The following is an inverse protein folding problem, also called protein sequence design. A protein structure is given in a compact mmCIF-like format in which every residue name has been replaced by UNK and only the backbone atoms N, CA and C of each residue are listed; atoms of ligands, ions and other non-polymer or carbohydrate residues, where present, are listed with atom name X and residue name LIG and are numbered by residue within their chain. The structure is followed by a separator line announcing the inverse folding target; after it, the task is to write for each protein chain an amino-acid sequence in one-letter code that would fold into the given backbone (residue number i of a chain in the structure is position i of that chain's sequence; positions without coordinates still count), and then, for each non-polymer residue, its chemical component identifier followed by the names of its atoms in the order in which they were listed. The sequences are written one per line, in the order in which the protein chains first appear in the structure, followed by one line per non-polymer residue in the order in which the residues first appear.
data_IF_117936270860
#
_entry.id   IF_117936270860
#
_cell.length_a   1.000
_cell.length_b   1.000
_cell.length_c   1.000
_cell.angle_alpha   90.00
_cell.angle_beta   90.00
_cell.angle_gamma   90.00
#
_symmetry.space_group_name_H-M   'P 1'
#
loop_
_entity.id
_entity.type
_entity.pdbx_description
1 polymer ?
#
# COMPACT_ATOMS: atom_id res chain seq x y z
N UNK A 1 -16.49 13.77 15.58
CA UNK A 1 -15.32 14.08 14.69
C UNK A 1 -14.52 14.66 15.14
N UNK A 2 -13.54 13.78 15.25
CA UNK A 2 -11.93 14.14 15.79
C UNK A 2 -11.14 14.76 14.69
N UNK A 3 -10.62 15.81 15.04
CA UNK A 3 -10.02 16.61 14.02
C UNK A 3 -8.36 16.06 14.33
N UNK A 4 -7.89 15.34 13.65
CA UNK A 4 -6.29 14.84 13.99
C UNK A 4 -5.86 16.43 13.42
N UNK A 5 -4.72 16.54 13.95
CA UNK A 5 -4.16 17.98 13.94
C UNK A 5 -3.82 18.12 12.48
N UNK A 6 -3.78 17.60 11.35
CA UNK A 6 -2.83 17.01 10.02
C UNK A 6 -4.15 16.76 8.85
N UNK A 7 -5.41 16.15 9.70
CA UNK A 7 -5.84 16.11 8.52
C UNK A 7 -7.30 17.15 8.50
N UNK A 8 -7.26 18.36 7.54
CA UNK A 8 -8.15 18.82 6.58
C UNK A 8 -9.41 18.48 6.14
N UNK A 9 -9.49 17.04 6.18
CA UNK A 9 -10.89 16.44 5.72
C UNK A 9 -11.25 15.37 6.65
N UNK A 10 -12.69 15.44 6.56
CA UNK A 10 -13.32 14.16 7.05
C UNK A 10 -12.69 13.07 6.64
N UNK A 11 -12.57 11.37 7.22
CA UNK A 11 -12.12 11.05 7.24
C UNK A 11 -12.82 10.12 5.44
N UNK A 12 -14.12 10.25 5.48
CA UNK A 12 -14.95 9.39 3.92
C UNK A 12 -14.06 10.40 2.81
N UNK A 13 -14.01 12.32 3.14
CA UNK A 13 -13.31 12.56 2.18
C UNK A 13 -11.74 12.70 1.42
N UNK A 14 -11.13 11.99 2.63
CA UNK A 14 -9.81 11.83 2.93
C UNK A 14 -9.98 10.51 2.21
N UNK A 15 -10.86 9.56 2.34
CA UNK A 15 -10.54 8.43 1.73
C UNK A 15 -10.67 8.46 0.34
N UNK A 16 -11.57 9.42 -0.26
CA UNK A 16 -11.91 9.84 -1.46
C UNK A 16 -10.64 10.30 -2.12
N UNK A 17 -9.94 10.85 -1.57
CA UNK A 17 -9.24 12.01 -2.04
C UNK A 17 -7.37 10.29 -2.56
N UNK A 18 -7.39 9.59 -1.26
CA UNK A 18 -6.52 8.61 -1.41
C UNK A 18 -6.97 7.67 -2.79
N UNK A 19 -8.09 7.65 -2.80
CA UNK A 19 -8.42 6.47 -4.11
C UNK A 19 -8.43 7.56 -5.26
N UNK A 20 -8.41 8.55 -5.67
CA UNK A 20 -7.81 9.54 -6.89
C UNK A 20 -6.75 9.80 -6.77
N UNK A 21 -5.80 10.11 -5.87
CA UNK A 21 -4.58 9.96 -5.73
C UNK A 21 -4.25 8.71 -6.67
N UNK A 22 -4.43 7.52 -6.16
CA UNK A 22 -4.07 6.50 -6.75
C UNK A 22 -4.10 6.44 -7.67
N UNK A 23 -5.78 6.44 -8.53
CA UNK A 23 -6.92 6.45 -9.56
C UNK A 23 -5.65 7.00 -11.06
N UNK A 24 -5.16 8.43 -10.22
CA UNK A 24 -4.20 9.49 -11.65
C UNK A 24 -2.99 8.64 -11.59
N UNK A 25 -2.30 7.64 -10.66
CA UNK A 25 -1.51 7.10 -11.18
C UNK A 25 -1.60 6.13 -12.52
N UNK A 26 -2.79 5.89 -12.40
CA UNK A 26 -3.21 4.86 -13.57
C UNK A 26 -3.47 5.17 -14.95
N UNK A 27 -3.80 6.66 -14.76
CA UNK A 27 -4.19 7.40 -16.14
C UNK A 27 -3.32 7.89 -16.46
N UNK A 28 -2.85 7.67 -18.19
CA UNK A 28 -1.97 8.36 -19.00
C UNK A 28 -1.73 9.97 -18.65
N UNK A 29 -2.76 10.17 -19.07
CA UNK A 29 -2.79 12.01 -18.74
C UNK A 29 -2.30 12.74 -17.20
N UNK A 30 -1.67 11.98 -16.52
CA UNK A 30 -1.38 12.47 -15.33
C UNK A 30 0.13 11.47 -15.37
N UNK A 31 0.41 10.85 -15.83
CA UNK A 31 1.65 10.24 -15.69
C UNK A 31 2.67 11.59 -15.70
N UNK A 32 3.07 12.37 -16.44
CA UNK A 32 3.75 13.68 -15.93
C UNK A 32 3.95 13.98 -14.95
N UNK A 33 2.85 13.79 -13.72
CA UNK A 33 3.45 14.53 -12.43
C UNK A 33 4.04 13.43 -11.33
N UNK A 34 4.12 12.06 -11.85
CA UNK A 34 4.94 10.72 -11.06
C UNK A 34 5.10 10.03 -12.01
N UNK A 35 6.02 10.05 -12.65
CA UNK A 35 6.15 9.27 -13.82
C UNK A 35 6.65 8.36 -13.24
N UNK A 36 7.69 7.35 -11.83
CA UNK A 36 8.17 6.83 -11.32
C UNK A 36 6.71 5.76 -10.69
N UNK A 37 6.00 6.56 -10.15
CA UNK A 37 4.75 6.01 -9.45
C UNK A 37 4.06 5.37 -10.61
N UNK A 38 3.51 6.37 -11.61
CA UNK A 38 3.09 5.93 -12.49
C UNK A 38 3.27 4.50 -13.44
N UNK A 39 5.11 4.19 -13.39
CA UNK A 39 5.25 3.44 -13.83
C UNK A 39 4.96 1.80 -12.95
N UNK A 40 5.13 1.98 -11.70
CA UNK A 40 4.92 1.10 -10.63
C UNK A 40 3.80 0.40 -10.54
N UNK A 41 2.09 1.84 -10.43
CA UNK A 41 1.12 1.24 -10.35
C UNK A 41 1.09 -0.06 -12.27
N UNK A 42 1.34 0.74 -13.35
CA UNK A 42 1.23 0.10 -14.65
C UNK A 42 1.40 -1.51 -14.72
N UNK A 43 2.43 -2.16 -13.66
CA UNK A 43 3.35 -3.09 -13.33
C UNK A 43 2.78 -3.67 -12.47
N UNK A 44 1.59 -3.02 -11.77
CA UNK A 44 0.97 -4.02 -10.72
C UNK A 44 0.00 -5.42 -11.17
N UNK A 45 -0.20 -6.29 -10.33
CA UNK A 45 -0.52 -7.55 -11.07
C UNK A 45 -2.11 -7.26 -10.59
N UNK A 46 -2.22 -6.37 -9.85
CA UNK A 46 -4.04 -6.86 -9.56
C UNK A 46 -4.03 -5.09 -8.72
N UNK A 47 -4.38 -4.06 -9.34
CA UNK A 47 -4.77 -2.60 -9.15
C UNK A 47 -5.93 -2.78 -7.90
N UNK A 48 -6.66 -3.35 -8.39
CA UNK A 48 -7.97 -3.46 -7.06
C UNK A 48 -7.48 -3.64 -6.07
N UNK A 49 -6.27 -4.63 -5.58
CA UNK A 49 -5.94 -4.27 -4.24
C UNK A 49 -5.75 -3.06 -3.71
N UNK A 50 -5.24 -2.18 -4.23
CA UNK A 50 -4.72 -0.82 -3.86
C UNK A 50 -5.57 0.15 -3.60
N UNK A 51 -6.52 -0.01 -4.92
CA UNK A 51 -7.85 0.74 -4.64
C UNK A 51 -8.40 0.16 -2.96
N UNK A 52 -8.93 -0.94 -3.04
CA UNK A 52 -9.41 -1.34 -1.93
C UNK A 52 -8.56 -1.02 -0.66
N UNK A 53 -7.44 -1.06 -0.51
CA UNK A 53 -6.74 -0.86 0.51
C UNK A 53 -6.80 0.80 1.16
N UNK A 54 -6.55 1.70 -0.07
CA UNK A 54 -7.12 3.03 -0.33
C UNK A 54 -8.43 3.38 0.28
N UNK A 55 -9.23 2.55 0.00
CA UNK A 55 -10.71 3.07 0.36
C UNK A 55 -10.69 2.72 1.94
N UNK A 56 -10.46 1.62 2.69
CA UNK A 56 -10.40 1.22 4.01
C UNK A 56 -9.65 1.45 4.88
N UNK A 57 -7.92 1.66 4.44
CA UNK A 57 -7.05 2.67 5.21
C UNK A 57 -7.61 2.98 6.64
N UNK A 58 -8.09 3.70 6.84
CA UNK A 58 -8.40 4.26 7.71
C UNK A 58 -9.98 4.52 8.65
N UNK A 59 -10.71 3.27 7.90
CA UNK A 59 -12.17 2.69 7.99
C UNK A 59 -12.82 2.65 9.58
N UNK A 60 -11.41 2.30 10.07
CA UNK A 60 -11.81 2.26 11.64
C UNK A 60 -11.33 3.33 12.53
N UNK A 61 -10.96 4.33 11.82
CA UNK A 61 -10.56 5.86 12.73
C UNK A 61 -11.82 5.83 13.57
N UNK A 62 -11.14 6.26 14.79
CA UNK A 62 -12.33 6.08 15.63
C UNK A 62 -13.39 5.49 16.81
N UNK A 63 -12.91 4.03 16.52
CA UNK A 63 -13.69 2.99 16.59
C UNK A 63 -12.92 2.25 18.02
N UNK A 64 -11.87 3.41 18.69
CA UNK A 64 -11.04 2.86 19.67
C UNK A 64 -10.27 1.93 19.83
N UNK A 65 -8.99 1.90 19.96
CA UNK A 65 -7.72 0.76 20.12
C UNK A 65 -6.80 0.83 18.76
N UNK A 66 -6.23 0.00 17.89
CA UNK A 66 -5.40 0.64 16.33
C UNK A 66 -6.59 0.38 15.72
N UNK A 67 -6.48 1.79 15.00
CA UNK A 67 -7.29 1.79 13.85
C UNK A 67 -7.23 0.41 12.39
N UNK A 68 -5.64 0.14 12.23
CA UNK A 68 -5.24 -0.28 11.41
C UNK A 68 -5.26 -2.02 11.88
N UNK A 69 -5.37 -2.48 13.16
CA UNK A 69 -6.08 -3.75 13.44
C UNK A 69 -7.23 -4.11 12.89
N UNK A 70 -8.34 -3.22 13.45
CA UNK A 70 -9.34 -3.22 12.97
C UNK A 70 -9.79 -2.82 12.15
N UNK A 71 -8.84 -2.27 10.86
CA UNK A 71 -9.50 -2.05 9.85
C UNK A 71 -9.19 -3.60 8.50
N UNK A 72 -7.88 -3.98 9.18
CA UNK A 72 -7.57 -4.98 8.49
C UNK A 72 -8.74 -6.22 8.30
N UNK A 73 -9.05 -6.29 9.81
CA UNK A 73 -10.75 -7.04 9.78
C UNK A 73 -11.59 -7.02 8.83
N UNK A 74 -11.99 -5.42 8.84
CA UNK A 74 -12.89 -5.13 7.87
C UNK A 74 -12.57 -5.08 6.92
N UNK A 75 -11.28 -4.97 6.21
CA UNK A 75 -10.89 -5.24 4.99
C UNK A 75 -11.08 -6.48 3.88
N UNK A 76 -10.70 -7.66 5.11
CA UNK A 76 -10.53 -9.00 5.17
C UNK A 76 -12.19 -9.49 4.50
N UNK A 77 -13.00 -8.95 5.69
CA UNK A 77 -14.26 -9.34 5.66
C UNK A 77 -15.01 -8.56 4.36
N UNK A 78 -14.66 -7.71 3.78
CA UNK A 78 -15.56 -7.14 2.62
C UNK A 78 -15.03 -7.86 1.34
N UNK A 79 -13.46 -8.28 0.99
CA UNK A 79 -13.00 -8.99 0.34
C UNK A 79 -13.40 -10.49 0.11
N UNK A 80 -13.84 -11.09 1.53
CA UNK A 80 -14.62 -12.47 1.21
C UNK A 80 -15.72 -12.25 0.87
N UNK A 81 -16.39 -11.13 1.21
CA UNK A 81 -17.91 -11.48 0.94
C UNK A 81 -18.23 -10.59 -0.30
N UNK A 82 -16.95 -10.19 -1.09
CA UNK A 82 -16.96 -10.13 -2.64
C UNK A 82 -16.45 -11.28 -3.77
N UNK A 83 -16.29 -12.27 -3.13
CA UNK A 83 -15.69 -13.34 -3.33
C UNK A 83 -14.19 -13.38 -4.09
N UNK A 84 -13.28 -12.73 -3.62
CA UNK A 84 -12.35 -12.33 -3.87
C UNK A 84 -11.17 -13.89 -2.75
N UNK A 85 -9.98 -14.13 -3.65
CA UNK A 85 -9.15 -15.09 -3.35
C UNK A 85 -8.53 -14.63 -2.29
N UNK A 86 -8.43 -15.80 -1.30
CA UNK A 86 -7.85 -15.68 0.33
C UNK A 86 -6.37 -14.87 0.58
N UNK A 87 -5.90 -15.09 -1.05
CA UNK A 87 -4.63 -14.91 -0.86
C UNK A 87 -4.82 -12.81 -1.45
N UNK A 88 -5.77 -13.06 -1.97
CA UNK A 88 -6.20 -11.08 -2.31
C UNK A 88 -6.61 -10.58 -1.09
N UNK A 89 -7.71 -10.77 -0.47
CA UNK A 89 -8.31 -10.81 1.07
C UNK A 89 -7.04 -10.49 1.96
N UNK A 90 -6.28 -11.51 2.13
CA UNK A 90 -4.82 -11.22 3.00
C UNK A 90 -4.07 -9.76 2.46
N UNK A 91 -3.95 -10.17 0.99
CA UNK A 91 -2.93 -9.17 0.69
C UNK A 91 -3.60 -7.53 1.06
N UNK A 92 -4.95 -7.50 0.65
CA UNK A 92 -5.86 -6.06 0.85
C UNK A 92 -6.13 -5.75 2.70
N UNK A 93 -5.77 -6.70 3.37
CA UNK A 93 -6.30 -6.59 4.82
C UNK A 93 -4.66 -6.28 5.69
N UNK A 94 -3.70 -6.92 5.04
CA UNK A 94 -2.01 -6.48 5.42
C UNK A 94 -1.31 -5.30 5.03
N UNK A 95 -2.16 -4.83 3.62
CA UNK A 95 -2.42 -3.18 3.36
C UNK A 95 -2.83 -2.18 3.97
N UNK A 96 -3.87 -2.52 5.02
CA UNK A 96 -4.49 -1.70 5.76
C UNK A 96 -3.98 -2.15 6.61
N UNK A 97 -3.55 -2.99 7.81
CA UNK A 97 -2.53 -3.25 9.00
C UNK A 97 -1.43 -2.38 8.81
N UNK A 98 -0.56 -2.37 7.37
CA UNK A 98 0.37 -1.44 7.63
C UNK A 98 0.70 -0.32 6.52
N UNK A 99 -0.67 0.51 6.42
CA UNK A 99 -0.66 1.59 5.17
C UNK A 99 0.22 3.00 6.15
N UNK A 100 0.55 2.84 7.71
CA UNK A 100 1.50 3.83 8.34
C UNK A 100 3.02 3.31 8.01
N UNK A 101 3.39 2.11 7.52
CA UNK A 101 4.62 1.32 7.78
C UNK A 101 5.83 2.27 8.03
N UNK A 102 5.83 2.75 6.00
CA UNK A 102 6.80 3.16 5.25
C UNK A 102 6.68 4.32 5.23
N UNK A 103 5.64 5.16 6.23
CA UNK A 103 5.57 6.84 6.00
C UNK A 103 6.42 6.88 7.57
N UNK A 104 5.88 6.11 9.20
CA UNK A 104 6.37 6.31 9.68
C UNK A 104 8.19 5.76 9.65
N UNK A 105 8.57 4.55 9.49
CA UNK A 105 9.88 4.00 9.00
C UNK A 105 10.69 5.38 7.93
N UNK A 106 10.24 5.79 7.34
CA UNK A 106 10.52 6.80 6.35
C UNK A 106 11.36 7.94 7.09
N UNK A 107 10.07 8.53 8.01
CA UNK A 107 10.41 9.94 8.27
C UNK A 107 11.14 9.90 10.28
N UNK A 108 10.47 9.07 10.51
CA UNK A 108 11.30 8.64 12.51
C UNK A 108 12.51 7.87 12.24
N UNK A 109 13.06 7.32 11.12
CA UNK A 109 13.86 6.31 11.45
C UNK A 109 15.28 6.51 10.78
N UNK A 110 16.50 6.30 10.95
CA UNK A 110 17.31 6.34 9.81
C UNK A 110 17.55 5.61 8.71
N UNK A 111 16.91 6.07 7.48
CA UNK A 111 16.65 5.15 6.42
C UNK A 111 18.21 4.65 5.61
N UNK A 112 19.39 5.34 5.94
CA UNK A 112 20.73 4.40 5.66
C UNK A 112 21.16 3.42 6.26
N UNK A 113 20.66 3.34 7.39
CA UNK A 113 21.17 2.06 8.20
C UNK A 113 20.82 0.78 7.70
N UNK A 114 21.64 0.03 7.57
CA UNK A 114 21.13 -1.15 6.83
C UNK A 114 20.03 -2.69 7.42
N UNK A 115 20.58 -1.94 9.28
CA UNK A 115 18.92 -3.14 10.23
C UNK A 115 18.20 -2.44 9.90
N UNK A 116 17.52 -0.92 9.70
CA UNK A 116 16.17 0.03 9.54
C UNK A 116 15.72 -0.81 8.47
N UNK A 117 16.87 -0.87 7.02
CA UNK A 117 15.85 -1.57 6.19
C UNK A 117 16.00 -2.61 5.92
N UNK A 118 16.59 -3.61 6.85
CA UNK A 118 16.48 -4.84 7.27
C UNK A 118 15.15 -5.44 7.68
N UNK A 119 14.70 -4.73 8.95
CA UNK A 119 13.97 -5.05 9.70
C UNK A 119 12.59 -4.34 9.01
N UNK A 120 12.13 -3.45 8.02
CA UNK A 120 11.06 -3.19 6.89
C UNK A 120 11.09 -3.99 5.86
N UNK A 121 12.41 -4.84 5.21
CA UNK A 121 12.13 -5.86 4.05
C UNK A 121 11.29 -6.86 4.80
N UNK A 122 11.92 -7.20 6.13
CA UNK A 122 11.17 -8.62 6.74
C UNK A 122 9.58 -8.47 7.23
N UNK A 123 9.29 -7.46 7.18
CA UNK A 123 7.66 -6.94 7.33
C UNK A 123 7.24 -6.60 6.07
N UNK A 124 8.04 -6.26 5.13
CA UNK A 124 7.21 -6.27 3.63
C UNK A 124 7.14 -7.51 2.99
N UNK A 125 8.29 -8.67 2.87
CA UNK A 125 8.33 -9.88 2.65
C UNK A 125 8.75 -9.56 1.08
N UNK A 126 7.85 -8.77 0.02
CA UNK A 126 8.34 -9.07 -1.52
C UNK A 126 8.46 -7.45 -2.03
N UNK A 127 8.38 -7.77 -3.44
CA UNK A 127 8.72 -6.20 -4.03
C UNK A 127 6.83 -6.15 -4.59
N UNK A 128 5.97 -6.75 -4.22
CA UNK A 128 4.41 -6.80 -4.66
C UNK A 128 4.11 -5.75 -3.64
N UNK A 129 4.72 -6.44 -2.34
CA UNK A 129 3.77 -5.63 -1.33
C UNK A 129 4.11 -4.42 -0.66
N UNK A 130 5.87 -4.05 -1.52
CA UNK A 130 7.01 -3.11 -1.35
C UNK A 130 6.26 -1.71 -2.51
N UNK A 131 5.92 -2.30 -3.45
CA UNK A 131 5.29 -1.24 -5.07
C UNK A 131 3.72 -1.19 -4.55
N UNK A 132 2.74 -2.18 -3.66
CA UNK A 132 1.62 -1.51 -3.09
C UNK A 132 1.20 -0.74 -2.05
N UNK A 133 2.56 -0.81 -1.33
CA UNK A 133 2.89 -0.14 0.22
C UNK A 133 2.64 1.53 -0.25
N UNK A 134 3.98 1.54 -1.14
CA UNK A 134 4.83 2.51 -1.65
C UNK A 134 3.64 3.96 -2.46
N UNK A 135 2.52 3.05 -3.21
CA UNK A 135 1.59 3.97 -4.08
C UNK A 135 1.04 4.34 -2.85
N UNK A 136 0.02 3.03 -2.02
CA UNK A 136 -0.85 3.93 -1.06
C UNK A 136 -0.49 4.91 0.16
N UNK A 137 0.83 4.81 0.62
CA UNK A 137 1.55 5.62 1.52
C UNK A 137 1.64 7.04 0.62
N UNK A 138 2.32 7.19 -0.52
CA UNK A 138 2.15 8.42 -0.95
C UNK A 138 0.73 9.01 -1.26
N UNK A 139 -0.29 8.32 -2.05
CA UNK A 139 -1.47 8.87 -2.53
C UNK A 139 -2.06 9.10 -0.67
N UNK A 140 -1.84 8.46 0.11
CA UNK A 140 -2.63 8.71 1.44
C UNK A 140 -1.91 10.17 1.79
N UNK A 141 -0.59 10.32 1.91
CA UNK A 141 -0.02 11.57 2.44
C UNK A 141 -0.80 12.79 1.11
N UNK A 142 -0.75 12.47 0.12
CA UNK A 142 -1.10 13.37 -0.95
C UNK A 142 -2.89 13.62 -0.60
N UNK A 143 -3.07 13.36 -0.04
CA UNK A 143 -4.83 13.12 0.28
C UNK A 143 -5.14 13.48 1.85
N UNK A 144 -4.04 13.59 2.30
CA UNK A 144 -4.17 14.90 3.99
C UNK A 144 -4.77 16.40 3.63
N UNK A 145 -3.94 16.60 3.14
CA UNK A 145 -3.93 18.35 2.56
C UNK A 145 -2.47 19.07 1.66
N UNK A 146 -2.34 19.89 0.89
CA UNK A 146 -1.86 20.57 -0.21
C UNK A 146 -0.20 20.71 0.72
N UNK A 147 -0.40 20.78 1.65
CA UNK A 147 0.45 21.24 2.36
C UNK A 147 1.61 20.59 3.34
N UNK A 148 1.34 18.95 3.26
CA UNK A 148 1.42 18.14 3.69
C UNK A 148 2.66 17.25 2.84
N UNK A 149 2.87 16.91 1.84
CA UNK A 149 3.50 16.68 -0.07
C UNK A 149 4.33 17.67 -0.08
N UNK A 150 5.86 17.35 0.18
CA UNK A 150 7.00 17.90 -0.40
C UNK A 150 8.25 17.46 -0.89
N UNK A 151 8.39 17.98 -1.76
CA UNK A 151 9.95 17.03 -2.43
C UNK A 151 10.94 16.72 -1.41
N UNK A 152 10.93 16.74 -0.41
CA UNK A 152 11.90 16.07 0.78
C UNK A 152 11.15 14.71 1.39
N UNK A 153 9.71 14.80 1.50
CA UNK A 153 9.19 13.42 2.07
C UNK A 153 9.27 12.78 0.91
N UNK A 154 9.34 13.21 -0.58
CA UNK A 154 9.07 12.60 -1.53
C UNK A 154 10.34 11.57 -1.55
N UNK A 155 11.52 12.29 -1.31
CA UNK A 155 12.96 11.90 -1.40
C UNK A 155 13.11 10.66 -0.66
N UNK A 156 12.64 11.09 1.16
CA UNK A 156 12.72 9.86 1.84
C UNK A 156 12.07 8.60 1.70
N UNK A 157 10.88 8.88 1.23
CA UNK A 157 10.06 7.96 0.78
C UNK A 157 10.59 7.30 -0.62
N UNK A 158 10.93 7.32 -1.75
CA UNK A 158 11.63 7.05 -2.96
C UNK A 158 13.12 6.66 -2.30
N UNK A 159 14.15 7.06 -1.66
CA UNK A 159 15.38 6.22 -0.85
C UNK A 159 14.96 5.18 -0.48
N UNK A 160 14.04 5.00 0.68
CA UNK A 160 13.58 3.76 0.86
C UNK A 160 13.25 3.05 0.23
N UNK A 161 12.38 3.12 -0.49
CA UNK A 161 11.66 2.36 -1.87
C UNK A 161 12.87 1.35 -2.34
N UNK A 162 13.69 2.42 -2.79
CA UNK A 162 14.94 1.67 -3.47
C UNK A 162 15.94 0.99 -2.68
N UNK A 163 16.26 1.04 -1.53
CA UNK A 163 17.09 0.38 -0.53
C UNK A 163 16.39 -1.14 -0.50
N UNK A 164 14.87 -0.83 -0.21
CA UNK A 164 14.27 -1.62 0.27
C UNK A 164 14.13 -2.99 -1.04
N UNK A 165 13.89 -2.23 -1.79
CA UNK A 165 14.04 -3.26 -3.66
C UNK A 165 15.34 -3.72 -3.52
N UNK A 166 16.25 -2.80 -3.52
CA UNK A 166 17.65 -3.93 -3.42
C UNK A 166 17.73 -4.80 -2.48
N UNK A 167 17.52 -4.37 -1.39
CA UNK A 167 17.69 -5.60 -0.18
C UNK A 167 16.96 -7.32 -0.99
N UNK A 168 15.60 -6.67 -1.07
CA UNK A 168 14.45 -7.81 -1.61
C UNK A 168 15.12 -8.45 -2.90
N UNK A 169 15.57 -7.87 -3.93
CA UNK A 169 16.25 -8.77 -5.21
C UNK A 169 17.41 -9.52 -4.60
N UNK A 170 18.18 -8.98 -3.20
CA UNK A 170 19.27 -10.12 -2.72
C UNK A 170 18.81 -11.19 -1.75
N UNK A 171 17.60 -11.42 -1.94
CA UNK A 171 16.94 -12.65 -1.16
C UNK A 171 16.84 -12.72 0.27
N UNK A 172 16.94 -11.73 1.03
CA UNK A 172 17.47 -11.56 2.44
C UNK A 172 15.62 -11.44 3.25
N UNK A 173 15.00 -12.23 2.40
CA UNK A 173 13.20 -12.45 2.98
C UNK A 173 12.29 -13.76 2.08
N UNK A 174 11.36 -13.78 2.99
CA UNK A 174 10.63 -15.23 2.74
C UNK A 174 8.95 -14.10 1.87
N UNK A 175 8.85 -14.45 0.53
CA UNK A 175 7.38 -13.86 0.37
C UNK A 175 6.21 -14.00 0.96
N UNK A 176 5.47 -13.28 1.57
CA UNK A 176 4.06 -13.51 2.52
C UNK A 176 3.46 -14.42 1.39
N UNK A 177 2.51 -15.26 2.08
CA UNK A 177 1.80 -16.64 1.87
C UNK A 177 2.36 -16.90 0.34
N UNK A 178 3.36 -17.36 0.20
CA UNK A 178 4.11 -17.63 -1.53
C UNK A 178 2.97 -19.58 -2.16
N UNK A 179 2.43 -19.75 -0.54
CA UNK A 179 2.02 -21.28 -1.62
C UNK A 179 0.49 -20.87 -1.75
N UNK A 180 0.11 -20.01 -1.03
CA UNK A 180 -1.55 -19.31 -1.29
C UNK A 180 -1.38 -18.80 -2.91
N UNK A 181 -0.34 -17.79 -3.05
CA UNK A 181 -0.41 -17.00 -4.53
C UNK A 181 -0.08 -17.97 -5.34
N UNK A 182 1.18 -18.83 -5.12
CA UNK A 182 0.90 -20.33 -6.20
C UNK A 182 -0.04 -21.08 -6.30
N UNK A 183 -1.02 -21.11 -5.76
CA UNK A 183 -2.39 -21.64 -5.69
C UNK A 183 -2.91 -21.00 -7.12
N UNK A 184 -3.58 -19.78 -6.34
CA UNK A 184 -4.02 -18.39 -6.80
C UNK A 184 -3.99 -18.48 -8.31
N UNK A 185 -2.18 -18.34 -8.53
CA UNK A 185 -2.07 -17.99 -9.79
C UNK A 185 -2.27 -19.37 -11.39
N UNK A 186 -2.27 -20.43 -10.60
CA UNK A 186 -2.70 -22.09 -10.69
C UNK A 186 -4.07 -22.03 -11.81
N UNK A 187 -4.35 -21.49 -10.54
CA UNK A 187 -6.33 -21.40 -10.87
C UNK A 187 -6.70 -20.43 -11.92
N UNK A 188 -6.28 -19.38 -11.82
CA UNK A 188 -6.47 -18.11 -12.76
C UNK A 188 -6.14 -18.54 -14.34
N UNK A 189 -4.46 -19.04 -14.35
CA UNK A 189 -3.99 -19.39 -15.20
C UNK A 189 -5.01 -20.58 -15.88
N UNK A 190 -5.29 -21.09 -15.08
CA UNK A 190 -6.51 -22.53 -15.73
C UNK A 190 -8.00 -21.86 -16.14
N UNK A 191 -8.05 -20.84 -15.47
CA UNK A 191 -9.83 -19.95 -15.66
C UNK A 191 -9.78 -19.65 -17.33
N UNK A 192 -8.47 -19.10 -17.26
CA UNK A 192 -7.92 -18.02 -18.21
C UNK A 192 -7.98 -19.47 -19.79
N UNK A 193 -7.28 -20.31 -19.77
CA UNK A 193 -7.28 -21.13 -20.73
C UNK A 193 -8.31 -21.75 -20.82
N UNK A 194 -9.70 -22.04 -20.47
CA UNK A 194 -10.50 -22.68 -20.25
C UNK A 194 -11.86 -21.80 -21.22
N UNK A 195 -11.38 -20.45 -21.64
CA UNK A 195 -12.23 -19.74 -22.24
C UNK A 195 -12.01 -19.27 -23.17
#
# INVERSE_FOLDING_TARGET
MQHDLFHVYTVDAHSLFVVRNLRRLAVPRFRAEFPQLSEIMSRLFKRERVYLAGLFHDIAKGRGGDHSVLGEHDAFAFCKRHDMSDYDAHFVAWLVRHHLLMSWTAQREDISDPDVVSRFVQTVGDQEHLDSLYLLTVADIRGTSPKVWNAWKGRLLADLYAAASRALRRGITTPIALGDRLRELKDEARSSLAA
#
